data_IF_797324059749
#
_entry.id   IF_797324059749
#
_cell.length_a   1.000
_cell.length_b   1.000
_cell.length_c   1.000
_cell.angle_alpha   90.00
_cell.angle_beta   90.00
_cell.angle_gamma   90.00
#
_symmetry.space_group_name_H-M   'P 1'
#
loop_
_entity.id
_entity.type
_entity.pdbx_description
1 polymer ?
#
# COMPACT_ATOMS: atom_id res chain seq x y z
N UNK A 1 26.17 -87.61 21.09
CA UNK A 1 27.13 -85.71 21.03
C UNK A 1 26.41 -84.88 21.74
N UNK A 2 26.10 -84.54 22.71
CA UNK A 2 25.79 -82.92 23.59
C UNK A 2 24.94 -82.02 22.52
N UNK A 3 23.95 -81.07 22.81
CA UNK A 3 23.72 -80.59 24.37
C UNK A 3 22.21 -79.54 24.03
N UNK A 4 21.92 -79.14 25.20
CA UNK A 4 20.57 -78.12 25.27
C UNK A 4 20.63 -76.71 24.58
N UNK A 5 19.40 -76.30 24.53
CA UNK A 5 18.88 -75.27 24.78
C UNK A 5 18.89 -73.72 23.89
N UNK A 6 18.78 -72.42 24.25
CA UNK A 6 17.43 -72.08 24.08
C UNK A 6 16.74 -70.18 23.45
N UNK A 7 15.97 -70.03 23.26
CA UNK A 7 15.25 -69.05 23.57
C UNK A 7 15.98 -67.73 22.59
N UNK A 8 15.50 -66.84 21.25
CA UNK A 8 15.63 -65.85 21.04
C UNK A 8 14.16 -64.49 21.14
N UNK A 9 14.00 -64.02 21.79
CA UNK A 9 13.12 -62.72 22.18
C UNK A 9 12.35 -62.36 20.50
N UNK A 10 11.36 -62.05 20.93
CA UNK A 10 10.63 -60.58 20.78
C UNK A 10 11.34 -60.07 19.50
N UNK A 11 10.28 -59.19 18.30
CA UNK A 11 10.04 -58.14 18.38
C UNK A 11 9.24 -57.90 17.58
N UNK A 12 7.54 -58.05 17.96
CA UNK A 12 6.64 -57.39 16.68
C UNK A 12 7.04 -56.26 16.51
N UNK A 13 7.95 -55.13 15.67
CA UNK A 13 7.67 -53.66 14.94
C UNK A 13 6.53 -53.27 14.95
N UNK A 14 5.54 -53.27 16.33
CA UNK A 14 4.75 -51.91 16.12
C UNK A 14 5.73 -50.34 15.51
N UNK A 15 6.17 -50.45 14.54
CA UNK A 15 6.15 -49.27 14.22
C UNK A 15 5.28 -48.78 13.66
N UNK A 16 3.80 -48.04 14.28
CA UNK A 16 3.23 -47.22 13.93
C UNK A 16 4.10 -45.76 14.55
N UNK A 17 4.51 -45.72 13.18
CA UNK A 17 4.65 -44.26 12.48
C UNK A 17 3.35 -43.75 12.40
N UNK A 18 3.36 -42.70 14.20
CA UNK A 18 2.41 -41.98 14.19
C UNK A 18 2.86 -41.04 13.20
N UNK A 19 2.43 -40.97 11.83
CA UNK A 19 2.02 -39.80 11.15
C UNK A 19 1.09 -38.95 12.02
N UNK A 20 1.69 -38.06 12.84
CA UNK A 20 0.82 -36.97 13.52
C UNK A 20 0.12 -36.65 11.84
N UNK A 21 -0.92 -35.62 12.33
CA UNK A 21 -1.69 -35.15 11.36
C UNK A 21 -0.91 -34.58 10.88
N UNK A 22 -0.53 -35.25 9.47
CA UNK A 22 0.53 -34.06 8.45
C UNK A 22 0.00 -32.17 8.19
N UNK A 23 0.63 -31.99 9.13
CA UNK A 23 0.35 -30.81 9.36
C UNK A 23 0.75 -29.58 8.21
N UNK A 24 -0.41 -29.48 7.61
CA UNK A 24 0.29 -28.18 6.44
C UNK A 24 0.89 -26.77 7.68
N UNK A 25 2.16 -26.96 7.23
CA UNK A 25 3.32 -25.60 7.79
C UNK A 25 3.73 -24.78 6.78
N UNK A 26 3.01 -24.02 6.28
CA UNK A 26 3.45 -23.29 4.78
C UNK A 26 4.69 -22.36 5.64
N UNK A 27 5.21 -21.54 5.15
CA UNK A 27 6.96 -20.92 5.29
C UNK A 27 6.09 -19.88 5.71
N UNK A 28 6.96 -18.85 6.99
CA UNK A 28 5.92 -17.37 6.73
C UNK A 28 6.43 -16.51 5.62
N UNK A 29 7.63 -16.64 4.48
CA UNK A 29 7.30 -16.42 3.44
C UNK A 29 6.42 -16.32 2.32
N UNK A 30 5.99 -17.99 2.67
CA UNK A 30 4.77 -18.08 1.22
C UNK A 30 3.62 -17.75 2.12
N UNK A 31 3.10 -17.02 2.91
CA UNK A 31 1.78 -16.80 4.22
C UNK A 31 2.22 -15.30 3.26
N UNK A 32 3.34 -14.80 3.30
CA UNK A 32 2.96 -13.13 3.98
C UNK A 32 2.91 -12.93 1.89
N UNK A 33 3.69 -13.60 1.56
CA UNK A 33 3.24 -13.49 -0.45
C UNK A 33 2.13 -13.49 -0.72
N UNK A 34 1.39 -14.76 0.02
CA UNK A 34 -0.04 -15.00 -0.64
C UNK A 34 -1.21 -13.84 -0.11
N UNK A 35 -0.62 -13.45 1.49
CA UNK A 35 -1.45 -12.14 1.78
C UNK A 35 -1.10 -11.12 0.92
N UNK A 36 -0.22 -10.54 0.66
CA UNK A 36 0.15 -9.55 -0.19
C UNK A 36 -0.81 -9.56 -1.54
N UNK A 37 -0.69 -10.81 -2.13
CA UNK A 37 -1.27 -11.18 -3.60
C UNK A 37 -2.92 -10.92 -3.24
N UNK A 38 -3.22 -11.71 -2.19
CA UNK A 38 -4.95 -11.26 -1.93
C UNK A 38 -5.35 -9.90 -1.51
N UNK A 39 -4.42 -9.10 -1.05
CA UNK A 39 -4.93 -7.51 -0.78
C UNK A 39 -4.77 -6.59 -2.16
N UNK A 40 -3.87 -7.36 -2.95
CA UNK A 40 -3.53 -6.44 -4.42
C UNK A 40 -4.76 -6.49 -5.11
N UNK A 41 -5.21 -8.30 -4.91
CA UNK A 41 -6.60 -8.47 -6.03
C UNK A 41 -7.85 -8.03 -5.11
N UNK A 42 -7.80 -7.86 -4.31
CA UNK A 42 -9.33 -7.24 -3.34
C UNK A 42 -8.91 -5.43 -3.70
N UNK A 43 -7.68 -4.75 -3.46
CA UNK A 43 -7.49 -3.30 -4.08
C UNK A 43 -8.28 -3.10 -5.23
N UNK A 44 -7.96 -4.24 -6.46
CA UNK A 44 -8.05 -4.02 -7.98
C UNK A 44 -9.76 -4.41 -7.91
N UNK A 45 -9.95 -5.37 -7.40
CA UNK A 45 -11.62 -5.65 -7.63
C UNK A 45 -12.54 -4.64 -6.82
N UNK A 46 -11.89 -3.87 -5.92
CA UNK A 46 -12.65 -2.36 -5.59
C UNK A 46 -12.63 -1.51 -6.41
N UNK A 47 -11.31 -1.20 -7.05
CA UNK A 47 -11.74 0.08 -8.05
C UNK A 47 -12.54 -0.32 -9.52
N UNK A 48 -12.22 -2.14 -9.50
CA UNK A 48 -13.14 -2.01 -11.02
C UNK A 48 -14.76 -2.21 -10.40
N UNK A 49 -15.00 -2.77 -9.27
CA UNK A 49 -16.39 -2.84 -9.01
C UNK A 49 -17.12 -2.08 -8.82
N UNK A 50 -16.30 -1.11 -7.71
CA UNK A 50 -16.97 -0.15 -6.81
C UNK A 50 -16.72 1.38 -7.04
N UNK A 51 -15.37 1.68 -7.15
CA UNK A 51 -14.99 2.70 -7.19
C UNK A 51 -15.91 4.06 -8.34
N UNK A 52 -16.89 3.43 -8.49
CA UNK A 52 -17.92 4.39 -9.86
C UNK A 52 -19.20 4.65 -8.79
N UNK A 53 -19.27 3.88 -7.66
CA UNK A 53 -20.37 4.30 -6.45
C UNK A 53 -19.46 5.91 -5.68
N UNK A 54 -20.62 6.95 -5.43
CA UNK A 54 -20.02 7.83 -5.44
C UNK A 54 -19.87 7.89 -3.71
N UNK A 55 -18.37 8.91 -3.49
CA UNK A 55 -18.05 8.84 -2.26
C UNK A 55 -17.37 6.87 -1.81
N UNK A 56 -16.87 6.01 -2.41
CA UNK A 56 -16.38 5.28 -1.91
C UNK A 56 -15.03 5.25 -2.10
N UNK A 57 -14.11 4.74 -1.55
CA UNK A 57 -13.00 4.85 -1.67
C UNK A 57 -12.39 3.33 -1.57
N UNK A 58 -11.46 2.46 -2.02
CA UNK A 58 -11.17 1.33 -1.39
C UNK A 58 -10.32 1.45 -0.72
N UNK A 59 -10.41 0.67 0.63
CA UNK A 59 -10.06 0.21 1.65
C UNK A 59 -8.34 -0.01 1.38
N UNK A 60 -7.43 0.76 1.99
CA UNK A 60 -5.82 0.29 1.85
C UNK A 60 -5.42 0.69 -0.17
N UNK A 61 -6.57 1.30 -0.59
CA UNK A 61 -6.09 2.05 -1.82
C UNK A 61 -6.02 3.14 -2.48
N UNK A 62 -5.66 3.77 -1.16
CA UNK A 62 -5.38 5.40 -1.68
C UNK A 62 -4.01 5.35 -2.51
N UNK A 63 -3.25 4.83 -2.01
CA UNK A 63 -1.78 4.65 -3.22
C UNK A 63 -1.87 4.42 -4.35
N UNK A 64 -2.83 3.25 -4.46
CA UNK A 64 -3.17 2.81 -6.20
C UNK A 64 -3.97 3.90 -6.56
N UNK A 65 -4.76 4.57 -5.93
CA UNK A 65 -5.61 6.17 -6.21
C UNK A 65 -4.42 6.76 -7.10
N UNK A 66 -3.95 7.02 -6.20
CA UNK A 66 -3.18 7.89 -7.12
C UNK A 66 -2.33 7.36 -7.97
N UNK A 67 -1.77 6.54 -7.66
CA UNK A 67 -1.08 5.51 -9.05
C UNK A 67 -2.24 5.38 -10.34
N UNK A 68 -3.02 5.47 -9.97
CA UNK A 68 -4.17 5.31 -11.43
C UNK A 68 -4.22 6.70 -11.95
N UNK A 69 -4.18 7.53 -10.84
CA UNK A 69 -4.64 8.98 -11.28
C UNK A 69 -3.65 9.89 -12.74
N UNK A 70 -2.53 9.35 -11.94
CA UNK A 70 -0.77 9.94 -12.92
C UNK A 70 -0.96 9.59 -14.08
N UNK A 71 -1.48 8.00 -14.25
CA UNK A 71 -1.39 7.10 -15.59
C UNK A 71 -2.59 7.65 -16.48
N UNK A 72 -3.97 8.48 -16.06
CA UNK A 72 -4.45 8.67 -16.98
C UNK A 72 -4.56 8.96 -18.48
N UNK A 73 -4.60 9.09 -19.11
CA UNK A 73 -4.55 9.68 -20.67
C UNK A 73 -4.46 11.31 -20.63
N UNK A 74 -5.31 11.60 -20.36
CA UNK A 74 -5.56 13.20 -19.87
C UNK A 74 -4.62 13.78 -18.68
N UNK A 75 -4.11 12.94 -18.22
CA UNK A 75 -2.94 13.54 -16.62
C UNK A 75 -1.96 14.26 -17.16
N UNK A 76 -1.79 15.38 -16.84
CA UNK A 76 -0.69 16.27 -17.43
C UNK A 76 0.79 15.65 -16.92
N UNK A 77 1.52 15.75 -18.04
CA UNK A 77 3.08 14.88 -17.74
C UNK A 77 3.70 15.38 -16.96
N UNK A 78 4.00 17.34 -16.69
CA UNK A 78 4.85 17.79 -15.74
C UNK A 78 3.91 18.08 -14.52
N UNK A 79 2.79 17.38 -13.99
CA UNK A 79 2.44 17.46 -13.15
C UNK A 79 2.49 15.85 -12.00
N UNK A 80 3.12 16.68 -11.21
CA UNK A 80 2.73 15.16 -9.95
C UNK A 80 2.20 15.45 -8.63
N UNK A 81 2.01 14.10 -7.54
CA UNK A 81 1.20 14.26 -6.57
C UNK A 81 2.18 13.66 -5.39
N UNK A 82 2.76 14.67 -4.69
CA UNK A 82 3.73 14.59 -3.31
C UNK A 82 2.26 14.49 -2.28
N UNK A 83 3.04 13.01 -1.57
CA UNK A 83 2.12 12.89 -0.04
C UNK A 83 3.16 13.51 0.98
N UNK A 84 3.11 14.10 1.90
CA UNK A 84 3.52 14.92 2.77
C UNK A 84 2.91 14.11 4.11
N UNK A 85 3.91 13.89 5.29
CA UNK A 85 3.59 14.16 6.54
C UNK A 85 3.31 15.63 7.01
N UNK A 86 2.60 15.50 8.36
CA UNK A 86 2.70 16.73 9.18
C UNK A 86 3.79 17.49 9.32
N UNK A 87 5.07 16.68 9.13
CA UNK A 87 6.17 18.10 9.56
C UNK A 87 6.76 18.04 8.29
N UNK A 88 6.09 18.27 6.94
CA UNK A 88 6.25 18.50 5.34
C UNK A 88 7.52 17.60 4.76
N UNK A 89 7.44 16.48 5.35
CA UNK A 89 8.96 15.07 5.22
C UNK A 89 8.15 14.41 4.40
N UNK A 90 8.33 14.20 2.84
CA UNK A 90 7.87 13.49 1.80
C UNK A 90 7.55 11.65 2.08
N UNK A 91 6.48 11.57 2.27
CA UNK A 91 5.98 10.14 2.03
C UNK A 91 6.17 9.56 0.61
N UNK A 92 5.33 10.01 -0.21
CA UNK A 92 5.32 9.49 -1.75
C UNK A 92 5.53 10.37 -2.74
N UNK A 93 5.99 10.20 -3.74
CA UNK A 93 5.92 10.71 -5.30
C UNK A 93 5.02 10.24 -6.06
N UNK A 94 3.75 10.25 -6.77
CA UNK A 94 3.61 10.02 -7.99
C UNK A 94 3.46 11.00 -9.04
N UNK A 95 4.29 10.31 -10.12
CA UNK A 95 3.99 10.99 -11.34
C UNK A 95 4.34 10.17 -12.81
N UNK A 96 3.76 10.97 -14.03
CA UNK A 96 3.43 10.59 -15.41
C UNK A 96 4.81 9.86 -15.73
N UNK A 97 5.07 8.54 -15.42
CA UNK A 97 6.15 7.94 -15.96
C UNK A 97 7.02 7.85 -14.93
N UNK A 98 8.34 8.13 -15.37
CA UNK A 98 9.41 7.80 -14.41
C UNK A 98 10.49 9.01 -14.25
N UNK A 99 10.67 9.78 -15.76
CA UNK A 99 11.06 11.09 -15.76
C UNK A 99 10.97 12.00 -14.26
N UNK A 100 11.15 12.59 -13.57
CA UNK A 100 11.27 13.51 -12.65
C UNK A 100 11.93 14.85 -13.36
N UNK A 101 12.56 14.88 -14.25
CA UNK A 101 12.81 16.47 -14.61
C UNK A 101 11.97 17.00 -15.78
N UNK A 102 11.17 16.21 -15.76
CA UNK A 102 10.25 16.77 -16.60
C UNK A 102 8.79 17.81 -15.89
N UNK A 103 8.84 17.30 -14.48
CA UNK A 103 8.11 17.67 -13.46
C UNK A 103 8.10 19.12 -13.10
N UNK A 104 7.14 20.22 -13.32
CA UNK A 104 7.12 21.84 -13.48
C UNK A 104 6.70 22.00 -11.99
N UNK A 105 5.17 21.84 -11.73
CA UNK A 105 4.28 21.85 -11.02
C UNK A 105 3.89 20.14 -9.58
N UNK A 106 3.47 20.20 -8.83
CA UNK A 106 2.98 19.15 -7.80
C UNK A 106 1.97 19.76 -6.61
N UNK A 107 0.77 18.65 -7.09
CA UNK A 107 -0.12 18.51 -6.06
C UNK A 107 0.19 18.39 -4.76
N UNK A 108 0.43 19.25 -3.89
CA UNK A 108 0.69 18.71 -2.75
C UNK A 108 -0.60 18.33 -1.67
N UNK A 109 -0.69 17.02 -1.02
CA UNK A 109 -1.39 16.90 0.02
C UNK A 109 -0.77 15.97 1.22
N UNK A 110 -1.31 16.55 2.32
CA UNK A 110 -0.81 16.26 3.77
C UNK A 110 -1.30 15.21 4.14
N UNK A 111 -0.68 13.91 4.84
CA UNK A 111 -1.77 12.94 5.51
C UNK A 111 -1.08 13.40 7.04
N UNK A 112 -2.29 12.98 7.80
CA UNK A 112 -2.59 12.42 9.17
C UNK A 112 -3.00 11.28 9.52
N UNK A 113 -2.62 10.80 10.56
CA UNK A 113 -2.47 9.80 10.81
C UNK A 113 -3.38 8.68 10.31
N UNK A 114 -4.98 8.84 9.84
CA UNK A 114 -5.96 8.07 9.11
C UNK A 114 -6.54 8.66 8.09
N UNK A 115 -5.98 9.79 8.07
CA UNK A 115 -6.49 11.24 6.88
C UNK A 115 -5.73 11.71 6.19
N UNK A 116 -6.60 12.16 4.66
CA UNK A 116 -5.68 13.36 4.21
C UNK A 116 -6.15 14.84 4.92
N UNK A 117 -5.63 15.69 5.10
CA UNK A 117 -5.80 17.06 5.52
C UNK A 117 -5.97 17.82 4.42
N UNK A 118 -7.47 18.86 3.65
CA UNK A 118 -7.15 19.53 3.19
C UNK A 118 -6.97 20.41 3.87
N UNK A 119 -6.43 21.55 3.56
CA UNK A 119 -6.15 22.98 4.04
C UNK A 119 -7.05 23.58 3.91
N UNK A 120 -7.07 24.44 5.82
CA UNK A 120 -8.40 25.29 6.19
C UNK A 120 -9.10 26.03 4.93
N UNK A 121 -8.52 26.65 4.08
CA UNK A 121 -8.74 27.46 3.38
C UNK A 121 -9.98 27.46 1.92
N UNK A 122 -10.21 26.17 1.75
CA UNK A 122 -10.77 25.19 0.86
C UNK A 122 -12.20 24.60 1.35
N UNK A 123 -13.36 25.51 1.17
CA UNK A 123 -14.60 24.85 0.62
C UNK A 123 -14.63 24.00 0.41
N UNK A 124 -14.33 22.55 0.85
CA UNK A 124 -15.02 21.46 0.37
C UNK A 124 -15.91 20.79 0.56
N UNK A 125 -17.49 21.00 -0.79
CA UNK A 125 -18.47 20.29 -0.05
C UNK A 125 -17.76 19.26 0.68
N UNK A 126 -19.26 18.39 1.52
CA UNK A 126 -19.18 17.47 2.08
C UNK A 126 -18.60 15.89 1.39
N UNK A 127 -19.58 16.28 -0.21
CA UNK A 127 -19.04 15.34 -1.22
C UNK A 127 -18.11 14.86 -1.52
N UNK A 128 -17.76 14.04 -1.99
CA UNK A 128 -16.43 13.95 -2.43
C UNK A 128 -14.83 14.70 -1.91
N UNK A 129 -14.16 14.83 -1.30
CA UNK A 129 -13.54 15.93 -0.66
C UNK A 129 -12.12 15.67 -1.18
N UNK A 130 -11.38 14.60 -1.23
CA UNK A 130 -10.39 14.28 -2.16
C UNK A 130 -9.84 14.42 -3.04
N UNK A 131 -11.06 14.13 -4.14
CA UNK A 131 -11.24 14.40 -5.68
C UNK A 131 -11.25 15.58 -6.01
N UNK A 132 -11.91 16.54 -4.82
CA UNK A 132 -12.47 17.68 -5.52
C UNK A 132 -11.13 19.05 -5.15
N UNK A 133 -10.47 18.36 -4.05
CA UNK A 133 -9.02 19.15 -3.58
C UNK A 133 -8.37 18.77 -5.12
N UNK A 134 -8.05 18.00 -5.35
CA UNK A 134 -6.85 17.09 -6.25
C UNK A 134 -7.13 18.35 -7.68
N UNK A 135 -9.06 18.49 -7.92
CA UNK A 135 -9.20 19.15 -9.02
C UNK A 135 -9.00 20.60 -8.98
N UNK A 136 -9.18 20.93 -7.51
CA UNK A 136 -8.50 22.69 -7.34
C UNK A 136 -7.72 22.85 -7.18
N UNK A 137 -6.35 21.83 -7.25
CA UNK A 137 -5.47 22.07 -7.68
C UNK A 137 -4.65 21.65 -9.49
N UNK A 138 -5.22 21.34 -9.86
CA UNK A 138 -5.20 20.84 -11.54
C UNK A 138 -4.93 22.37 -12.44
N UNK A 139 -4.03 22.30 -13.74
CA UNK A 139 -3.87 23.11 -14.00
C UNK A 139 -4.75 23.83 -14.64
N UNK A 140 -4.87 25.53 -15.19
CA UNK A 140 -6.22 25.53 -15.85
C UNK A 140 -6.23 25.34 -17.45
N UNK A 141 -7.55 24.53 -17.76
CA UNK A 141 -7.91 23.83 -19.01
C UNK A 141 -7.50 22.42 -19.10
N UNK A 142 -7.10 21.96 -18.03
CA UNK A 142 -6.85 20.77 -17.62
C UNK A 142 -8.10 19.71 -17.96
N UNK A 143 -7.48 18.61 -19.06
CA UNK A 143 -8.92 18.19 -19.34
C UNK A 143 -9.43 16.55 -18.51
N UNK A 144 -8.62 16.71 -17.53
CA UNK A 144 -8.97 15.65 -16.37
C UNK A 144 -10.30 15.44 -16.27
N UNK A 145 -10.79 14.32 -16.13
CA UNK A 145 -12.54 13.78 -15.89
C UNK A 145 -13.45 15.00 -16.90
N UNK A 146 -12.73 14.83 -18.16
CA UNK A 146 -13.64 15.37 -19.11
C UNK A 146 -14.02 14.43 -20.35
N UNK A 147 -14.97 14.48 -20.93
CA UNK A 147 -15.53 13.50 -21.76
C UNK A 147 -17.24 12.58 -21.19
N UNK A 148 -17.09 12.61 -20.55
CA UNK A 148 -19.02 12.28 -19.85
C UNK A 148 -19.86 12.68 -20.88
N UNK A 149 -20.97 11.39 -20.94
CA UNK A 149 -21.79 11.84 -21.74
C UNK A 149 -23.49 11.77 -21.48
N UNK A 150 -23.52 12.74 -20.21
CA UNK A 150 -24.73 12.74 -19.43
C UNK A 150 -24.76 14.05 -18.77
N UNK A 151 -25.91 14.96 -18.66
CA UNK A 151 -26.43 16.47 -18.27
C UNK A 151 -25.21 16.82 -17.08
N UNK A 152 -24.54 17.66 -17.25
CA UNK A 152 -24.10 18.41 -16.41
C UNK A 152 -22.59 17.40 -16.14
N UNK A 153 -22.11 16.54 -17.19
CA UNK A 153 -20.99 16.09 -17.05
C UNK A 153 -19.66 17.45 -17.34
N UNK A 154 -19.95 18.63 -17.34
CA UNK A 154 -18.95 19.77 -17.72
C UNK A 154 -18.69 20.35 -16.19
N UNK A 155 -20.01 20.28 -15.21
CA UNK A 155 -19.60 20.59 -13.85
C UNK A 155 -18.20 19.95 -13.04
N UNK A 156 -18.06 20.35 -12.15
CA UNK A 156 -16.43 19.68 -10.73
C UNK A 156 -17.14 18.29 -11.00
N UNK A 157 -18.16 18.45 -10.39
CA UNK A 157 -19.18 17.05 -9.87
C UNK A 157 -19.15 15.90 -10.69
N UNK A 158 -19.62 16.23 -12.19
CA UNK A 158 -19.71 15.23 -13.18
C UNK A 158 -18.43 14.84 -13.81
N UNK A 159 -17.67 16.28 -13.75
CA UNK A 159 -15.86 15.58 -14.10
C UNK A 159 -15.56 15.17 -12.72
N UNK A 160 -15.79 14.27 -12.17
CA UNK A 160 -15.15 13.71 -10.93
C UNK A 160 -16.01 12.40 -11.09
N UNK A 161 -17.43 12.32 -11.84
CA UNK A 161 -17.68 10.80 -12.05
C UNK A 161 -17.41 10.57 -13.37
N UNK A 162 -16.83 11.19 -13.95
CA UNK A 162 -15.94 10.91 -15.38
C UNK A 162 -14.58 10.19 -15.38
N UNK A 163 -14.50 10.82 -13.96
CA UNK A 163 -12.65 10.41 -13.47
C UNK A 163 -13.52 9.04 -13.03
N UNK A 164 -14.30 8.75 -11.75
CA UNK A 164 -14.20 7.73 -11.03
C UNK A 164 -14.53 6.11 -12.25
N UNK A 165 -15.02 6.32 -13.34
CA UNK A 165 -15.52 5.46 -14.31
C UNK A 165 -13.91 5.50 -15.23
N UNK A 166 -13.26 6.53 -15.57
CA UNK A 166 -12.10 6.28 -16.13
C UNK A 166 -11.23 5.61 -15.71
N UNK A 167 -11.25 6.06 -14.03
CA UNK A 167 -10.20 4.84 -13.18
C UNK A 167 -10.27 3.24 -13.13
N UNK A 168 -11.78 2.99 -12.78
CA UNK A 168 -12.35 2.03 -13.10
C UNK A 168 -11.78 1.64 -14.03
N UNK A 169 -12.14 1.63 -15.54
CA UNK A 169 -11.93 1.59 -16.68
C UNK A 169 -10.49 1.36 -16.81
N UNK A 170 -9.01 2.29 -16.29
CA UNK A 170 -8.30 1.51 -15.90
C UNK A 170 -7.24 0.75 -15.32
N UNK A 171 -8.26 1.04 -14.22
CA UNK A 171 -7.26 -0.39 -13.44
C UNK A 171 -8.25 -1.95 -13.78
N UNK A 172 -9.21 -2.05 -14.49
CA UNK A 172 -9.77 -3.22 -15.02
C UNK A 172 -8.02 -3.64 -16.03
N UNK A 173 -8.25 -1.99 -17.23
CA UNK A 173 -7.61 -2.60 -18.69
C UNK A 173 -6.04 -2.93 -18.05
N UNK A 174 -5.86 -2.33 -17.16
CA UNK A 174 -4.12 -2.52 -16.63
C UNK A 174 -4.17 -3.10 -14.91
N UNK A 175 -4.95 -3.92 -15.13
CA UNK A 175 -4.65 -5.21 -13.57
C UNK A 175 -3.37 -5.79 -13.45
N UNK A 176 -3.31 -6.65 -15.15
CA UNK A 176 -1.44 -7.02 -14.27
C UNK A 176 -0.91 -6.03 -13.93
N UNK A 177 -0.35 -4.65 -14.28
CA UNK A 177 0.72 -3.47 -13.90
C UNK A 177 -0.01 -3.28 -13.03
N UNK A 178 -0.87 -3.05 -12.79
CA UNK A 178 -1.29 -2.38 -11.15
C UNK A 178 -1.55 -3.47 -9.91
N UNK A 179 -1.31 -4.95 -10.32
CA UNK A 179 -1.15 -6.04 -9.22
C UNK A 179 0.37 -6.07 -8.95
N UNK A 180 1.01 -6.12 -9.93
CA UNK A 180 3.21 -5.78 -9.98
C UNK A 180 2.94 -5.15 -9.14
N UNK A 181 2.20 -3.77 -9.27
CA UNK A 181 2.80 -2.65 -8.33
C UNK A 181 2.12 -2.71 -7.65
N UNK A 182 1.12 -3.60 -6.77
CA UNK A 182 1.04 -3.42 -5.57
C UNK A 182 1.71 -4.34 -4.76
N UNK A 183 2.31 -5.43 -5.49
CA UNK A 183 2.78 -6.81 -4.60
C UNK A 183 4.33 -5.80 -4.15
N UNK A 184 4.77 -5.31 -5.45
CA UNK A 184 6.15 -4.79 -5.25
C UNK A 184 6.29 -3.41 -4.37
N UNK A 185 5.07 -2.59 -3.99
CA UNK A 185 5.31 -1.92 -2.89
C UNK A 185 5.33 -2.54 -1.50
N UNK A 186 4.37 -3.45 -1.50
CA UNK A 186 4.10 -3.75 -0.01
C UNK A 186 5.35 -4.98 0.46
N UNK A 187 6.29 -5.54 -0.59
CA UNK A 187 7.88 -5.78 0.02
C UNK A 187 8.53 -5.04 -0.19
N UNK A 188 8.74 -4.08 -0.72
CA UNK A 188 9.15 -2.85 0.00
C UNK A 188 9.48 -1.99 1.82
N UNK A 189 8.27 -1.82 1.65
CA UNK A 189 7.53 -1.15 2.80
C UNK A 189 7.76 -2.58 4.34
N UNK A 190 7.88 -3.88 4.05
CA UNK A 190 7.86 -4.40 4.48
C UNK A 190 9.86 -5.17 4.95
N UNK A 191 10.61 -4.15 4.03
CA UNK A 191 11.98 -4.37 4.13
C UNK A 191 12.29 -3.10 5.18
N UNK A 192 12.04 -2.11 4.80
CA UNK A 192 12.11 -1.04 5.70
C UNK A 192 11.66 -1.59 6.93
N UNK A 193 10.50 -2.32 7.13
CA UNK A 193 10.28 -2.43 8.71
C UNK A 193 11.19 -3.29 9.28
N UNK A 194 11.92 -4.23 8.38
CA UNK A 194 12.89 -5.38 8.74
C UNK A 194 13.96 -4.70 9.24
N UNK A 195 14.63 -3.80 8.25
CA UNK A 195 16.01 -2.82 8.58
C UNK A 195 15.82 -1.81 10.11
N UNK A 196 14.55 -1.45 10.19
CA UNK A 196 14.64 -0.54 11.53
C UNK A 196 14.63 -1.20 12.46
N UNK A 197 14.18 -2.45 12.75
CA UNK A 197 14.32 -3.90 14.53
C UNK A 197 15.34 -4.59 14.13
N UNK A 198 16.10 -4.10 12.84
CA UNK A 198 17.63 -4.76 13.32
C UNK A 198 18.95 -3.45 14.02
N UNK A 199 18.26 -2.75 13.77
CA UNK A 199 18.97 -1.57 14.19
C UNK A 199 18.59 -1.04 16.01
N UNK A 200 17.45 -1.21 16.27
CA UNK A 200 16.94 -1.25 17.94
C UNK A 200 17.99 -2.76 18.82
N UNK A 201 19.49 -2.82 18.92
CA UNK A 201 20.03 -3.04 19.74
C UNK A 201 21.13 -2.58 20.37
N UNK A 202 21.39 -1.92 21.16
CA UNK A 202 22.64 -2.38 22.04
C UNK A 202 22.29 -3.07 23.32
N UNK A 203 22.88 -3.96 23.98
CA UNK A 203 23.07 -4.66 24.99
C UNK A 203 23.71 -4.02 26.29
N UNK A 204 22.98 -4.18 27.30
CA UNK A 204 23.67 -3.40 28.85
C UNK A 204 24.83 -4.05 29.18
N UNK A 205 25.77 -3.37 29.83
CA UNK A 205 26.77 -3.63 30.80
C UNK A 205 27.20 -2.29 31.84
N UNK A 206 26.15 -1.89 32.79
CA UNK A 206 26.97 -2.04 33.71
C UNK A 206 27.96 -1.30 34.55
N UNK A 207 28.00 -0.12 35.40
CA UNK A 207 27.94 -0.38 37.08
C UNK A 207 28.72 0.12 37.61
N UNK A 208 27.95 1.16 38.40
CA UNK A 208 28.42 1.95 39.45
C UNK A 208 29.16 3.21 39.57
N UNK A 209 28.96 3.98 40.43
CA UNK A 209 29.29 4.87 41.62
C UNK A 209 30.97 5.31 41.66
N UNK A 210 30.44 6.66 41.98
CA UNK A 210 31.18 7.11 43.04
C UNK A 210 31.94 8.92 43.46
N UNK A 211 31.80 9.64 43.82
CA UNK A 211 32.87 10.58 44.61
C UNK A 211 32.88 12.11 43.67
N UNK A 212 31.96 12.90 44.48
CA UNK A 212 32.92 14.45 44.33
C UNK A 212 33.99 14.54 44.32
N UNK A 213 34.05 16.27 44.41
CA UNK A 213 35.11 17.17 45.29
C UNK A 213 35.08 18.19 43.98
N UNK A 214 35.27 19.42 44.98
CA UNK A 214 35.66 20.97 44.55
C UNK A 214 36.08 21.67 43.55
N UNK A 215 35.83 22.94 43.17
CA UNK A 215 35.53 24.43 43.92
C UNK A 215 35.76 25.27 42.63
N UNK A 216 36.70 26.44 42.89
CA UNK A 216 36.06 27.31 43.95
C UNK A 216 35.24 28.35 44.18
#
# INVERSE_FOLDING_TARGET
>A
MLKAAPMGKLARSNEQKSLGPDRFTPSTVAVREHRTRERADRIIDQFVERFTEKDFFPEDGEDALFSLLVQLPDWPADLSIRIHNENDEVLAVFLKGSDESIVQDSIVLTQNVDAYIVPDNVQVADDEPLLRWVFSQLPAGSSVGMGGNFPGSSSDAGRIVTLREQIAGLAKDQRPLLFDALVAADESTSKGQLDTRAQSFPASVGSSADAAVSGP
#
